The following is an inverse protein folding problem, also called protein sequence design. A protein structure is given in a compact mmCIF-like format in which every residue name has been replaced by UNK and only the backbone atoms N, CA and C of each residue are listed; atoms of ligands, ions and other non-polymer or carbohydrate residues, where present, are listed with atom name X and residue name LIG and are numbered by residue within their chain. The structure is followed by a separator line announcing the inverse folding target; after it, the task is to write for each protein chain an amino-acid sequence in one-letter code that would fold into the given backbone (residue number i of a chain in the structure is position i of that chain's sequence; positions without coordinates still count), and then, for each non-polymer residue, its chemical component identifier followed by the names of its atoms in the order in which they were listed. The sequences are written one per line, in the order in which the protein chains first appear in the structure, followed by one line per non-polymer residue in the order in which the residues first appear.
data_IF_016202087944
#
_entry.id   IF_016202087944
#
_cell.length_a   1.000
_cell.length_b   1.000
_cell.length_c   1.000
_cell.angle_alpha   90.00
_cell.angle_beta   90.00
_cell.angle_gamma   90.00
#
_symmetry.space_group_name_H-M   'P 1'
#
loop_
_entity.id
_entity.type
_entity.pdbx_description
1 polymer ?
#
# COMPACT_ATOMS: atom_id res chain seq x y z
N UNK A 1 9.11 -5.90 -29.89
CA UNK A 1 8.62 -4.96 -29.55
C UNK A 1 7.69 -5.17 -28.23
N UNK A 2 7.83 -6.26 -28.02
CA UNK A 2 7.10 -6.31 -26.17
C UNK A 2 7.29 -6.04 -25.05
N UNK A 3 8.84 -5.53 -24.65
CA UNK A 3 9.11 -4.54 -23.30
C UNK A 3 8.62 -3.38 -23.44
N UNK A 4 8.45 -2.34 -24.60
CA UNK A 4 7.70 -1.54 -24.65
C UNK A 4 6.57 -1.38 -24.29
N UNK A 5 5.50 -2.17 -24.27
CA UNK A 5 4.31 -2.32 -24.04
C UNK A 5 4.11 -2.89 -22.71
N UNK A 6 5.18 -3.05 -22.02
CA UNK A 6 5.11 -3.51 -20.48
C UNK A 6 5.18 -2.02 -19.39
N UNK A 7 5.93 -1.11 -20.33
CA UNK A 7 5.89 0.16 -19.48
C UNK A 7 4.98 1.12 -19.59
N UNK A 8 3.44 0.70 -19.94
CA UNK A 8 2.64 1.55 -19.59
C UNK A 8 2.02 2.30 -18.44
N UNK A 9 3.01 3.34 -18.26
CA UNK A 9 1.78 3.92 -16.77
C UNK A 9 0.87 4.25 -16.54
N UNK A 10 -0.35 3.62 -17.15
CA UNK A 10 -1.52 3.49 -16.92
C UNK A 10 -2.05 2.20 -17.17
N UNK A 11 -1.74 1.35 -17.00
CA UNK A 11 -1.61 -0.55 -17.08
C UNK A 11 -1.59 -0.35 -15.47
N UNK A 12 -3.34 -1.48 -14.85
CA UNK A 12 -2.47 -2.01 -13.94
C UNK A 12 -1.70 -2.86 -13.45
N UNK A 13 -0.80 -2.48 -12.20
CA UNK A 13 0.39 -3.58 -12.18
C UNK A 13 0.10 -5.06 -12.40
N UNK A 14 -0.82 -5.33 -11.70
CA UNK A 14 -1.29 -7.23 -12.03
C UNK A 14 -1.63 -7.32 -13.41
N UNK A 15 -2.03 -6.71 -14.43
CA UNK A 15 -1.97 -6.94 -15.70
C UNK A 15 -0.11 -7.03 -16.58
N UNK A 16 0.53 -6.22 -16.16
CA UNK A 16 1.90 -6.19 -16.53
C UNK A 16 2.66 -7.45 -16.03
N UNK A 17 2.17 -7.89 -14.80
CA UNK A 17 2.78 -8.97 -14.53
C UNK A 17 2.46 -10.19 -14.98
N UNK A 18 0.49 -10.60 -15.41
CA UNK A 18 0.20 -11.42 -15.80
C UNK A 18 0.98 -11.56 -17.43
N UNK A 19 1.14 -10.40 -17.77
CA UNK A 19 2.18 -10.40 -19.67
C UNK A 19 3.40 -11.29 -18.94
N UNK A 20 4.14 -10.10 -18.34
CA UNK A 20 5.41 -10.88 -18.20
C UNK A 20 5.40 -12.37 -17.90
N UNK A 21 4.49 -13.13 -17.02
CA UNK A 21 4.25 -14.22 -16.34
C UNK A 21 3.75 -15.37 -17.94
N UNK A 22 3.11 -14.48 -18.83
CA UNK A 22 2.51 -15.21 -20.21
C UNK A 22 4.23 -15.17 -20.83
N UNK A 23 4.87 -14.44 -21.19
CA UNK A 23 6.03 -14.46 -22.10
C UNK A 23 7.43 -15.32 -21.35
N UNK A 24 7.44 -15.43 -19.61
CA UNK A 24 8.15 -16.76 -19.33
C UNK A 24 7.66 -18.07 -20.12
N UNK A 25 6.40 -18.22 -19.73
CA UNK A 25 5.79 -19.50 -20.10
C UNK A 25 5.95 -19.91 -21.44
N UNK A 26 5.78 -18.66 -22.90
CA UNK A 26 6.06 -18.99 -23.97
C UNK A 26 7.53 -19.18 -24.18
N UNK A 27 8.36 -18.83 -23.77
CA UNK A 27 10.18 -18.77 -23.88
C UNK A 27 10.19 -20.14 -23.34
N UNK A 28 9.38 -20.96 -22.12
CA UNK A 28 10.40 -22.02 -20.97
C UNK A 28 8.86 -23.05 -22.77
N UNK A 29 8.12 -23.27 -23.26
CA UNK A 29 7.36 -23.70 -24.11
C UNK A 29 8.51 -24.24 -25.47
N UNK A 30 9.56 -23.24 -25.58
CA UNK A 30 10.44 -23.68 -26.76
C UNK A 30 12.07 -23.82 -25.98
N UNK A 31 11.49 -24.49 -24.65
CA UNK A 31 13.13 -24.50 -24.16
C UNK A 31 13.90 -23.50 -23.56
N UNK A 32 13.32 -22.05 -23.99
CA UNK A 32 14.22 -21.26 -23.86
C UNK A 32 14.32 -20.89 -21.99
N UNK A 33 15.05 -21.28 -21.27
CA UNK A 33 14.84 -21.25 -20.03
C UNK A 33 15.69 -20.03 -19.28
N UNK A 34 14.89 -18.88 -19.30
CA UNK A 34 16.04 -17.81 -18.65
C UNK A 34 16.42 -18.15 -17.12
N UNK A 35 17.46 -17.44 -16.93
CA UNK A 35 18.11 -17.27 -15.77
C UNK A 35 17.08 -16.51 -14.66
N UNK A 36 17.01 -17.37 -13.03
CA UNK A 36 15.81 -16.60 -12.35
C UNK A 36 15.81 -15.61 -11.91
N UNK A 37 17.60 -14.70 -11.57
CA UNK A 37 17.68 -13.67 -11.37
C UNK A 37 17.94 -12.34 -12.67
N UNK A 38 17.98 -12.94 -13.98
CA UNK A 38 17.75 -12.34 -14.82
C UNK A 38 15.83 -11.93 -14.87
N UNK A 39 15.33 -13.03 -14.82
CA UNK A 39 13.64 -12.64 -14.85
C UNK A 39 13.37 -11.71 -14.09
N UNK A 40 14.10 -11.59 -12.40
CA UNK A 40 13.62 -10.48 -11.67
C UNK A 40 14.02 -9.12 -12.02
N UNK A 41 15.18 -8.87 -12.56
CA UNK A 41 15.89 -7.54 -13.40
C UNK A 41 15.01 -7.66 -14.24
N UNK A 42 14.36 -8.47 -15.50
CA UNK A 42 13.86 -8.25 -16.19
C UNK A 42 12.23 -7.30 -15.61
N UNK A 43 11.81 -8.31 -15.07
CA UNK A 43 10.34 -7.81 -14.57
C UNK A 43 10.87 -5.94 -13.82
N UNK A 44 11.95 -5.47 -12.60
CA UNK A 44 11.66 -4.60 -12.01
C UNK A 44 11.70 -3.41 -12.98
N UNK A 45 13.01 -3.60 -13.99
CA UNK A 45 13.15 -3.02 -14.85
C UNK A 45 11.73 -2.75 -16.32
N UNK A 46 10.51 -3.34 -15.94
CA UNK A 46 9.30 -3.19 -16.85
C UNK A 46 8.65 -2.58 -16.40
N UNK A 47 8.12 -2.60 -14.75
CA UNK A 47 7.49 -1.63 -13.75
C UNK A 47 7.36 -0.25 -14.12
N UNK A 48 5.97 0.70 -14.30
CA UNK A 48 6.26 2.07 -13.96
C UNK A 48 7.09 2.65 -13.17
N UNK A 49 7.16 3.85 -13.61
CA UNK A 49 8.16 4.77 -13.01
C UNK A 49 7.89 5.78 -11.03
N UNK A 50 6.59 5.43 -11.22
CA UNK A 50 5.27 5.55 -9.77
C UNK A 50 5.76 4.37 -8.93
N UNK A 51 6.64 3.23 -9.15
CA UNK A 51 6.63 2.32 -8.23
C UNK A 51 8.24 2.23 -8.08
N UNK A 52 9.26 3.07 -8.36
CA UNK A 52 10.99 3.31 -7.83
C UNK A 52 11.01 3.42 -6.62
N UNK A 53 10.34 3.66 -5.73
CA UNK A 53 10.32 4.12 -4.36
C UNK A 53 9.82 2.53 -3.69
N UNK A 54 9.26 1.84 -4.15
CA UNK A 54 9.09 0.83 -3.74
C UNK A 54 10.09 -0.77 -4.68
N UNK A 55 10.25 -0.47 -5.67
CA UNK A 55 11.67 -1.09 -5.84
C UNK A 55 13.00 -1.30 -5.30
N UNK A 56 13.14 0.50 -4.74
CA UNK A 56 14.46 0.52 -3.86
C UNK A 56 14.50 -0.35 -2.94
N UNK A 57 13.20 -0.34 -2.30
CA UNK A 57 12.98 -1.18 -0.70
C UNK A 57 12.91 -2.51 -0.68
N UNK A 58 12.94 -3.08 -1.79
CA UNK A 58 13.06 -4.46 -1.88
C UNK A 58 14.17 -5.08 -2.60
N UNK A 59 14.61 -3.57 -3.80
CA UNK A 59 16.29 -4.30 -3.96
C UNK A 59 17.31 -4.07 -2.92
N UNK A 60 17.25 -3.09 -1.73
CA UNK A 60 17.78 -3.06 -0.74
C UNK A 60 18.23 -4.23 0.69
N UNK A 61 17.06 -5.38 0.41
CA UNK A 61 16.73 -6.24 1.31
C UNK A 61 18.50 -7.22 0.93
N UNK A 62 18.95 -7.86 1.91
CA UNK A 62 20.29 -8.61 1.71
C UNK A 62 20.14 -10.17 1.04
N UNK A 63 18.79 -10.57 0.58
CA UNK A 63 18.45 -11.33 0.23
C UNK A 63 17.60 -11.12 -1.13
N UNK A 64 17.97 -11.04 -2.43
CA UNK A 64 17.01 -10.89 -3.30
C UNK A 64 16.03 -11.93 -3.69
N UNK A 65 14.57 -11.80 -3.46
CA UNK A 65 13.85 -12.37 -3.49
C UNK A 65 13.56 -13.44 -4.40
N UNK A 66 13.03 -14.17 -4.67
CA UNK A 66 12.30 -14.76 -5.78
C UNK A 66 10.93 -14.34 -6.48
N UNK A 67 11.29 -14.68 -7.42
CA UNK A 67 9.96 -13.91 -8.55
C UNK A 67 8.85 -14.30 -8.38
N UNK A 68 8.87 -15.03 -7.61
CA UNK A 68 7.26 -15.09 -7.21
C UNK A 68 7.06 -14.51 -5.51
N UNK A 69 7.74 -14.32 -4.87
CA UNK A 69 7.91 -12.82 -3.53
C UNK A 69 7.75 -11.97 -4.07
N UNK A 70 8.97 -12.06 -5.38
CA UNK A 70 8.88 -10.18 -6.06
C UNK A 70 7.04 -10.13 -6.44
N UNK A 71 6.54 -10.74 -7.10
CA UNK A 71 5.23 -11.06 -7.53
C UNK A 71 4.00 -10.74 -6.48
N UNK A 72 4.00 -11.42 -5.32
CA UNK A 72 3.49 -11.24 -4.09
C UNK A 72 3.40 -9.76 -3.02
N UNK A 73 5.01 -9.31 -3.31
CA UNK A 73 5.26 -8.29 -2.62
C UNK A 73 4.20 -6.85 -3.45
N UNK A 74 5.05 -7.26 -5.00
CA UNK A 74 4.01 -6.32 -5.91
C UNK A 74 2.53 -6.43 -6.07
N UNK A 75 1.78 -7.17 -6.12
CA UNK A 75 0.35 -7.56 -5.84
C UNK A 75 -0.44 -6.75 -4.60
N UNK A 76 0.45 -6.84 -3.76
CA UNK A 76 0.30 -7.06 -1.72
C UNK A 76 -0.04 -5.44 -1.94
N UNK A 77 1.48 -4.42 -2.60
CA UNK A 77 1.53 -3.03 -2.54
C UNK A 77 0.14 -2.65 -3.55
N UNK A 78 0.03 -2.87 -4.76
CA UNK A 78 -1.00 -2.27 -5.38
C UNK A 78 -2.47 -2.39 -4.45
N UNK A 79 -3.05 -3.52 -3.98
CA UNK A 79 -4.03 -3.42 -3.02
C UNK A 79 -3.94 -2.12 -2.15
N UNK A 80 -3.00 -2.58 -1.74
CA UNK A 80 -2.48 -1.15 -0.46
C UNK A 80 -2.85 0.03 -1.01
N UNK A 81 -2.07 0.44 -2.01
CA UNK A 81 -2.67 1.44 -3.04
C UNK A 81 -3.64 1.78 -3.38
N UNK A 82 -4.68 0.89 -4.40
CA UNK A 82 -5.99 0.97 -4.46
C UNK A 82 -7.23 1.22 -3.21
N UNK A 83 -6.55 0.70 -2.12
CA UNK A 83 -7.46 0.85 -0.80
C UNK A 83 -7.18 2.08 0.03
N UNK A 84 -6.07 2.71 -0.19
CA UNK A 84 -5.44 4.11 0.39
C UNK A 84 -6.16 5.24 -0.53
N UNK A 85 -6.20 5.10 -1.71
CA UNK A 85 -6.53 6.14 -2.38
C UNK A 85 -7.55 6.08 -2.92
N UNK A 86 -8.91 5.36 -2.41
CA UNK A 86 -10.39 5.49 -1.80
C UNK A 86 -10.03 7.19 -1.14
N UNK A 87 -10.58 7.80 -1.33
CA UNK A 87 -10.89 9.67 -1.21
C UNK A 87 -11.99 9.15 0.11
N UNK A 88 -11.55 8.81 1.30
CA UNK A 88 -12.01 9.13 2.22
C UNK A 88 -13.62 10.88 2.38
N UNK A 89 -14.37 10.32 1.94
CA UNK A 89 -15.61 11.30 1.91
C UNK A 89 -15.64 11.93 2.98
N UNK A 90 -15.41 13.17 3.27
CA UNK A 90 -15.69 13.54 4.34
C UNK A 90 -16.92 13.76 4.69
N UNK A 91 -17.71 12.86 5.41
CA UNK A 91 -18.74 13.08 5.87
C UNK A 91 -18.69 13.78 7.18
N UNK A 92 -19.64 14.48 7.10
CA UNK A 92 -19.35 15.40 8.10
C UNK A 92 -20.25 16.09 9.12
N UNK A 93 -19.11 15.57 9.87
CA UNK A 93 -19.18 15.95 11.55
C UNK A 93 -18.71 17.45 12.09
N UNK A 94 -19.96 18.09 11.66
CA UNK A 94 -19.68 19.68 12.21
C UNK A 94 -20.05 19.70 13.52
N UNK A 95 -18.69 19.90 14.42
CA UNK A 95 -18.51 19.95 15.97
C UNK A 95 -19.16 21.11 16.28
N UNK A 96 -20.60 21.91 15.80
CA UNK A 96 -20.85 22.95 16.47
C UNK A 96 -21.56 23.09 18.04
N UNK A 97 -21.50 23.45 18.99
CA UNK A 97 -21.90 23.70 19.75
C UNK A 97 -22.07 22.79 21.19
N UNK A 98 -21.17 21.79 21.44
CA UNK A 98 -21.28 21.59 22.88
C UNK A 98 -20.80 22.54 23.67
N UNK A 99 -22.02 22.60 24.78
CA UNK A 99 -21.92 24.06 25.68
C UNK A 99 -21.19 23.92 26.69
N UNK A 100 -20.48 24.35 27.24
CA UNK A 100 -19.24 24.67 28.93
C UNK A 100 -20.47 23.22 29.64
N UNK A 101 -20.55 22.57 29.98
CA UNK A 101 -21.47 21.76 30.94
C UNK A 101 -20.69 22.73 32.82
N UNK A 102 -21.31 23.57 32.49
CA UNK A 102 -21.59 24.43 34.44
C UNK A 102 -21.57 23.34 35.39
N UNK A 103 -20.80 22.29 35.75
CA UNK A 103 -20.94 21.43 37.06
C UNK A 103 -20.33 21.87 38.71
N UNK A 104 -19.95 23.14 38.42
CA UNK A 104 -18.96 23.66 39.50
C UNK A 104 -20.47 24.13 40.46
N UNK A 105 -21.26 22.95 41.07
CA UNK A 105 -22.09 23.65 41.84
C UNK A 105 -21.55 23.46 43.32
N UNK A 106 -21.49 24.84 43.64
CA UNK A 106 -21.40 25.17 45.27
C UNK A 106 -22.79 24.81 45.88
N UNK A 107 -22.41 23.98 47.25
CA UNK A 107 -23.27 24.11 48.45
C UNK A 107 -22.20 24.47 49.56
N UNK A 108 -21.61 24.92 50.07
CA UNK A 108 -22.39 25.78 50.87
C UNK A 108 -23.13 25.15 52.12
N UNK A 109 -23.39 25.21 53.86
CA UNK A 109 -23.52 25.97 54.36
C UNK A 109 -24.86 25.33 54.89
N UNK A 110 -25.21 25.17 56.20
CA UNK A 110 -24.88 25.29 57.54
C UNK A 110 -25.70 23.89 58.46
N UNK A 111 -25.45 24.01 59.93
CA UNK A 111 -24.38 24.13 60.84
C UNK A 111 -24.44 23.14 61.47
N UNK A 112 -24.05 23.01 62.96
CA UNK A 112 -24.37 24.38 64.27
C UNK A 112 -24.59 23.81 65.24
N UNK A 113 -23.86 23.74 66.74
CA UNK A 113 -24.37 23.63 68.04
C UNK A 113 -24.59 22.19 68.28
N UNK A 114 -24.35 21.70 69.75
CA UNK A 114 -23.04 22.31 70.88
C UNK A 114 -22.85 21.43 71.76
N UNK A 115 -21.96 21.61 72.97
CA UNK A 115 -21.82 21.58 74.02
C UNK A 115 -21.53 20.14 74.56
N UNK A 116 -20.79 19.81 75.66
CA UNK A 116 -20.26 20.27 76.41
C UNK A 116 -18.95 20.61 77.04
#
# INVERSE_FOLDING_TARGET
MAILRLKDERGKLTMHIQIFSAMIRELEAVDIKADKKMQVCYLLNTIPSSWEAFISVLTTQESMPKLDGIITKLKAEEERRMTHDTPTTNDSMNLVNLKPNSSFIRKKERQGQEQK
#
